data_IF_504522138110
#
_entry.id   IF_504522138110
#
_cell.length_a   1.000
_cell.length_b   1.000
_cell.length_c   1.000
_cell.angle_alpha   90.00
_cell.angle_beta   90.00
_cell.angle_gamma   90.00
#
_symmetry.space_group_name_H-M   'P 1'
#
loop_
_entity.id
_entity.type
_entity.pdbx_description
1 polymer ?
#
# COMPACT_ATOMS: atom_id res chain seq x y z
N UNK A 1 -16.55 -11.64 -6.96
CA UNK A 1 -15.23 -11.90 -7.37
C UNK A 1 -14.74 -12.85 -6.29
N UNK A 2 -13.90 -13.64 -6.60
CA UNK A 2 -13.68 -15.08 -6.16
C UNK A 2 -13.44 -15.16 -4.72
N UNK A 3 -13.90 -15.84 -3.56
CA UNK A 3 -13.78 -16.10 -2.42
C UNK A 3 -12.54 -16.06 -2.11
N UNK A 4 -11.57 -16.72 -2.71
CA UNK A 4 -9.97 -16.91 -2.10
C UNK A 4 -8.92 -15.34 -2.55
N UNK A 5 -9.94 -14.09 -3.29
CA UNK A 5 -9.44 -12.90 -3.33
C UNK A 5 -10.30 -12.04 -2.37
N UNK A 6 -11.32 -12.65 -1.73
CA UNK A 6 -11.79 -11.65 -1.33
C UNK A 6 -11.13 -11.63 0.13
N UNK A 7 -10.84 -12.86 0.43
CA UNK A 7 -10.16 -13.81 1.47
C UNK A 7 -8.98 -12.77 2.00
N UNK A 8 -7.86 -12.54 0.99
CA UNK A 8 -6.67 -12.05 0.57
C UNK A 8 -6.92 -10.77 1.40
N UNK A 9 -7.71 -9.63 0.23
CA UNK A 9 -7.78 -8.57 0.70
C UNK A 9 -8.35 -8.26 2.02
N UNK A 10 -8.99 -8.86 2.88
CA UNK A 10 -9.67 -9.12 3.98
C UNK A 10 -8.35 -9.22 5.00
N UNK A 11 -7.21 -9.80 4.60
CA UNK A 11 -5.88 -10.41 5.47
C UNK A 11 -5.26 -8.96 5.39
N UNK A 12 -4.81 -8.64 3.91
CA UNK A 12 -4.31 -7.19 3.87
C UNK A 12 -4.49 -6.46 4.46
N UNK A 13 -5.74 -5.98 4.51
CA UNK A 13 -6.06 -5.13 5.00
C UNK A 13 -6.25 -5.03 6.93
N UNK A 14 -6.11 -6.32 7.56
CA UNK A 14 -6.01 -6.31 8.39
C UNK A 14 -4.61 -6.09 9.52
N UNK A 15 -3.30 -7.14 8.24
CA UNK A 15 -1.92 -6.81 8.15
C UNK A 15 -1.60 -5.22 8.32
N UNK A 16 -1.91 -4.55 6.92
CA UNK A 16 -1.75 -3.21 6.58
C UNK A 16 -2.17 -2.38 7.66
N UNK A 17 -3.68 -2.91 8.40
CA UNK A 17 -4.51 -1.76 8.86
C UNK A 17 -3.63 -1.76 10.50
N UNK A 18 -2.95 -2.93 11.17
CA UNK A 18 -2.30 -2.91 11.98
C UNK A 18 -1.41 -2.20 12.30
N UNK A 19 -0.55 -1.80 10.76
CA UNK A 19 0.84 -1.70 10.87
C UNK A 19 1.40 0.12 11.30
N UNK A 20 0.05 0.80 10.94
CA UNK A 20 -0.09 2.81 11.08
C UNK A 20 0.74 2.94 12.08
N UNK A 21 0.22 2.06 13.86
CA UNK A 21 0.78 2.27 14.86
C UNK A 21 2.31 2.03 15.05
N UNK A 22 2.14 0.68 15.04
CA UNK A 22 3.84 0.05 15.25
C UNK A 22 4.98 0.93 14.33
N UNK A 23 4.59 1.11 13.02
CA UNK A 23 6.02 1.62 12.14
C UNK A 23 5.52 3.53 12.70
N UNK A 24 4.55 3.83 13.19
CA UNK A 24 4.63 5.47 13.90
C UNK A 24 5.23 4.86 15.30
N UNK A 25 5.42 4.06 16.43
CA UNK A 25 6.29 4.08 17.35
C UNK A 25 7.37 3.91 17.03
N UNK A 26 7.44 2.96 16.20
CA UNK A 26 8.90 2.50 15.73
C UNK A 26 10.11 4.18 15.25
N UNK A 27 9.52 4.51 14.27
CA UNK A 27 9.79 6.06 14.16
C UNK A 27 10.54 6.87 14.79
N UNK A 28 9.96 6.80 16.29
CA UNK A 28 10.22 7.37 17.37
C UNK A 28 11.67 6.92 17.48
N UNK A 29 11.78 6.26 17.57
CA UNK A 29 13.13 5.44 17.78
C UNK A 29 14.22 5.32 17.08
N UNK A 30 13.61 4.46 15.91
CA UNK A 30 14.60 4.42 14.57
C UNK A 30 14.89 5.63 13.91
N UNK A 31 16.21 5.88 13.09
CA UNK A 31 15.97 6.82 11.76
C UNK A 31 15.63 5.98 10.81
N UNK A 32 14.56 7.27 10.16
CA UNK A 32 13.84 6.75 8.96
C UNK A 32 14.02 5.85 8.22
N UNK A 33 15.28 6.65 7.31
CA UNK A 33 15.65 5.39 6.40
C UNK A 33 16.14 3.94 6.59
N UNK A 34 17.15 4.42 7.77
CA UNK A 34 17.59 3.20 8.37
C UNK A 34 16.83 2.23 8.61
N UNK A 35 15.65 2.51 9.15
CA UNK A 35 14.37 1.38 9.38
C UNK A 35 13.44 1.11 8.20
N UNK A 36 13.46 1.99 7.37
CA UNK A 36 12.82 1.34 6.08
C UNK A 36 14.02 0.48 5.40
N UNK A 37 14.84 0.90 5.45
CA UNK A 37 16.49 -0.41 4.97
C UNK A 37 16.25 -1.39 5.31
N UNK A 38 16.49 -1.57 6.44
CA UNK A 38 16.30 -2.63 7.46
C UNK A 38 14.94 -3.48 7.01
N UNK A 39 13.62 -3.04 7.20
CA UNK A 39 12.66 -3.83 7.02
C UNK A 39 12.71 -3.82 5.77
N UNK A 40 13.07 -3.66 4.77
CA UNK A 40 12.75 -3.73 2.97
C UNK A 40 13.96 -4.83 2.96
N UNK A 41 15.21 -5.00 3.36
CA UNK A 41 16.27 -6.00 3.42
C UNK A 41 15.76 -7.35 4.06
N UNK A 42 15.28 -7.14 5.05
CA UNK A 42 14.98 -8.00 6.11
C UNK A 42 14.04 -9.04 5.56
N UNK A 43 12.69 -8.14 4.77
CA UNK A 43 11.00 -8.72 4.46
C UNK A 43 12.03 -9.73 3.01
N UNK A 44 12.88 -9.06 2.14
CA UNK A 44 13.38 -9.77 1.08
C UNK A 44 14.41 -10.92 1.32
N UNK A 45 15.26 -10.83 2.47
CA UNK A 45 15.79 -11.86 2.27
C UNK A 45 14.97 -13.30 2.97
N UNK A 46 14.20 -12.66 3.79
CA UNK A 46 13.13 -13.58 4.31
C UNK A 46 12.37 -14.37 3.22
N UNK A 47 12.05 -13.33 2.05
CA UNK A 47 11.43 -14.31 0.95
C UNK A 47 12.70 -14.76 0.33
N UNK A 48 13.71 -14.93 0.26
CA UNK A 48 14.83 -15.30 -0.43
C UNK A 48 14.48 -16.39 0.12
N UNK A 49 14.87 -17.08 1.35
CA UNK A 49 14.88 -17.55 2.23
C UNK A 49 13.68 -18.92 1.69
N UNK A 50 12.36 -18.26 1.65
CA UNK A 50 11.23 -19.22 1.75
C UNK A 50 11.34 -19.49 -0.01
N UNK A 51 11.90 -19.02 -1.03
CA UNK A 51 11.84 -19.01 -2.50
C UNK A 51 13.36 -20.12 -2.73
N UNK A 52 13.90 -20.29 -1.69
CA UNK A 52 15.45 -21.57 -1.78
C UNK A 52 14.57 -22.69 -1.46
N UNK A 53 13.75 -22.25 -0.03
CA UNK A 53 13.73 -23.55 0.07
C UNK A 53 12.11 -24.63 -0.95
N UNK A 54 11.31 -23.29 -1.03
CA UNK A 54 10.74 -24.25 -2.49
C UNK A 54 11.36 -24.32 -4.05
N UNK A 55 12.50 -24.21 -3.70
CA UNK A 55 13.52 -24.68 -4.99
C UNK A 55 12.93 -24.02 -6.21
N UNK A 56 12.87 -23.15 -6.10
CA UNK A 56 12.13 -22.20 -7.42
C UNK A 56 13.67 -20.93 -7.58
N UNK A 57 13.67 -20.39 -9.01
CA UNK A 57 14.61 -19.55 -9.08
C UNK A 57 14.39 -18.43 -8.52
N UNK A 58 15.51 -17.48 -8.03
CA UNK A 58 15.92 -16.77 -7.22
C UNK A 58 15.67 -15.24 -8.41
N UNK A 59 16.94 -15.77 -8.86
CA UNK A 59 17.80 -14.66 -9.57
C UNK A 59 16.88 -14.69 -10.83
N UNK A 60 16.77 -13.12 -11.34
CA UNK A 60 16.29 -12.40 -12.89
C UNK A 60 16.70 -12.83 -13.70
N UNK A 61 15.76 -13.01 -15.12
CA UNK A 61 16.87 -12.89 -16.46
C UNK A 61 17.08 -11.84 -16.49
N UNK A 62 18.08 -11.40 -17.28
CA UNK A 62 18.80 -10.07 -18.18
C UNK A 62 17.89 -9.09 -18.49
N UNK A 63 17.11 -9.44 -19.40
CA UNK A 63 15.94 -8.74 -19.39
C UNK A 63 14.90 -8.20 -18.53
N UNK A 64 14.36 -8.91 -17.18
CA UNK A 64 13.73 -8.39 -15.82
C UNK A 64 14.64 -7.16 -15.01
N UNK A 65 15.88 -7.41 -15.17
CA UNK A 65 16.47 -6.14 -14.55
C UNK A 65 15.91 -4.85 -14.43
N UNK A 66 16.28 -4.28 -15.86
CA UNK A 66 15.44 -2.84 -16.07
C UNK A 66 13.97 -2.52 -15.73
N UNK A 67 13.19 -3.41 -15.58
CA UNK A 67 11.48 -3.45 -15.00
C UNK A 67 11.96 -3.48 -13.90
N UNK A 68 12.55 -4.66 -13.37
CA UNK A 68 12.60 -4.09 -11.45
C UNK A 68 12.98 -3.49 -10.91
N UNK A 69 14.65 -2.76 -11.31
CA UNK A 69 14.82 -1.37 -11.26
C UNK A 69 13.65 -0.33 -10.97
N UNK A 70 12.89 -0.20 -12.12
CA UNK A 70 11.84 0.86 -11.91
C UNK A 70 10.82 0.68 -11.42
N UNK A 71 10.78 -0.32 -10.98
CA UNK A 71 9.98 -0.40 -10.13
C UNK A 71 10.15 -0.47 -8.68
N UNK A 72 11.41 -0.68 -8.32
CA UNK A 72 12.05 -0.69 -7.09
C UNK A 72 12.33 0.64 -6.75
N UNK A 73 12.38 1.24 -7.71
CA UNK A 73 12.39 3.18 -7.78
C UNK A 73 11.45 3.79 -7.11
N UNK A 74 9.92 3.59 -7.82
CA UNK A 74 9.10 4.09 -7.93
C UNK A 74 8.38 3.30 -6.41
N UNK A 75 8.47 1.94 -5.93
CA UNK A 75 7.90 1.89 -4.89
C UNK A 75 9.14 2.49 -3.20
N UNK A 76 10.05 2.17 -3.33
CA UNK A 76 10.86 2.07 -2.34
C UNK A 76 11.57 4.09 -1.94
N UNK A 77 11.43 4.55 -3.00
CA UNK A 77 12.17 6.24 -3.50
C UNK A 77 10.95 6.31 -3.48
N UNK A 78 10.38 6.64 -4.52
CA UNK A 78 8.67 7.39 -4.32
C UNK A 78 7.93 7.51 -3.55
N UNK A 79 7.73 6.03 -3.41
CA UNK A 79 6.64 5.91 -2.26
C UNK A 79 7.31 6.13 -0.64
N UNK A 80 8.16 5.16 -0.47
CA UNK A 80 8.42 5.08 0.91
C UNK A 80 9.32 5.91 1.47
N UNK A 81 10.49 6.22 0.62
CA UNK A 81 11.16 7.72 0.85
C UNK A 81 10.32 8.93 1.44
N UNK A 82 9.50 9.20 0.28
CA UNK A 82 8.78 10.64 0.23
C UNK A 82 7.81 10.46 1.31
N UNK A 83 7.06 9.30 1.56
CA UNK A 83 6.14 8.75 3.01
C UNK A 83 6.87 9.34 3.99
N UNK A 84 7.85 8.61 4.22
CA UNK A 84 8.82 8.73 5.16
C UNK A 84 9.11 10.01 6.03
N UNK A 85 9.55 10.88 5.27
CA UNK A 85 9.81 12.06 5.26
C UNK A 85 8.98 13.06 5.36
N UNK A 86 7.95 13.24 4.34
CA UNK A 86 6.63 13.79 5.00
C UNK A 86 6.15 13.48 6.39
N UNK A 87 5.80 12.09 7.05
CA UNK A 87 5.27 11.77 8.01
C UNK A 87 6.32 12.88 9.24
N UNK A 88 7.19 13.10 9.43
CA UNK A 88 8.01 14.10 10.30
C UNK A 88 7.64 15.22 10.72
N UNK A 89 6.28 15.42 9.47
CA UNK A 89 5.67 17.09 9.73
C UNK A 89 4.53 16.97 9.34
N UNK A 90 4.02 16.05 9.49
CA UNK A 90 2.28 15.53 9.55
C UNK A 90 2.10 14.38 10.32
N UNK A 91 1.15 14.12 11.11
CA UNK A 91 0.15 13.65 12.40
C UNK A 91 0.21 12.17 11.45
N UNK A 92 0.09 10.89 12.02
CA UNK A 92 -0.12 9.63 11.56
C UNK A 92 -1.46 9.74 10.75
N UNK A 93 -2.50 9.87 11.17
CA UNK A 93 -4.00 10.05 10.59
C UNK A 93 -4.20 10.54 9.61
N UNK A 94 -3.60 11.65 9.54
CA UNK A 94 -3.54 12.76 8.10
C UNK A 94 -2.65 12.30 7.54
N UNK A 95 -1.68 11.79 7.68
CA UNK A 95 -0.51 10.98 6.50
C UNK A 95 -1.38 9.64 6.06
N UNK A 96 -2.18 9.01 6.70
CA UNK A 96 -2.36 7.63 6.25
C UNK A 96 -3.53 8.58 4.95
N UNK A 97 -4.39 9.34 5.31
CA UNK A 97 -5.53 9.56 4.58
C UNK A 97 -4.75 10.37 3.32
N UNK A 98 -4.03 11.03 3.83
CA UNK A 98 -3.36 11.66 2.13
C UNK A 98 -2.80 10.58 1.16
N UNK A 99 -2.46 9.80 1.76
CA UNK A 99 -1.73 8.56 1.05
C UNK A 99 -2.86 7.63 0.36
N UNK A 100 -4.39 7.29 0.90
CA UNK A 100 -4.85 6.67 0.74
C UNK A 100 -5.84 8.01 -0.24
N UNK A 101 -5.45 8.46 -1.00
CA UNK A 101 -5.91 9.64 -2.29
C UNK A 101 -5.25 8.92 -3.76
N UNK A 102 -4.38 7.57 -3.20
CA UNK A 102 -4.07 6.80 -4.33
C UNK A 102 -5.27 6.04 -4.98
N UNK A 103 -6.02 5.60 -5.05
CA UNK A 103 -7.21 4.93 -5.91
C UNK A 103 -7.49 5.88 -7.31
N UNK A 104 -7.83 7.55 -6.51
CA UNK A 104 -8.11 8.63 -7.56
C UNK A 104 -6.90 8.50 -8.49
N UNK A 105 -5.81 8.32 -8.60
CA UNK A 105 -4.36 8.10 -9.41
C UNK A 105 -4.36 6.92 -9.89
N UNK A 106 -4.87 6.10 -9.10
CA UNK A 106 -5.41 4.21 -10.03
C UNK A 106 -6.02 4.64 -10.98
N UNK A 107 -7.32 5.00 -10.88
CA UNK A 107 -8.11 5.39 -12.07
C UNK A 107 -7.86 5.91 -13.01
N UNK A 108 -7.68 7.15 -12.75
CA UNK A 108 -7.11 7.50 -13.99
C UNK A 108 -5.96 6.62 -14.20
N UNK A 109 -4.72 6.27 -14.32
CA UNK A 109 -3.87 5.78 -14.77
C UNK A 109 -4.13 4.29 -15.34
N UNK A 110 -5.11 3.39 -15.07
CA UNK A 110 -5.72 2.84 -15.01
C UNK A 110 -6.39 2.40 -16.32
N UNK A 111 -7.13 3.57 -16.51
CA UNK A 111 -7.88 3.72 -17.62
C UNK A 111 -6.96 4.15 -18.91
N UNK A 112 -6.04 4.76 -18.60
CA UNK A 112 -5.60 5.30 -19.66
C UNK A 112 -4.53 4.20 -20.11
N UNK A 113 -3.16 3.80 -19.22
CA UNK A 113 -2.52 2.25 -19.64
C UNK A 113 -3.09 1.06 -19.39
N UNK A 114 -3.97 0.82 -18.72
CA UNK A 114 -4.48 -0.88 -18.66
C UNK A 114 -5.79 -1.03 -19.41
N UNK A 115 -6.12 -0.08 -20.33
CA UNK A 115 -7.64 -0.24 -20.55
C UNK A 115 -8.65 -0.90 -19.95
N UNK A 116 -8.70 -0.24 -18.47
CA UNK A 116 -9.41 0.03 -17.63
C UNK A 116 -10.99 0.92 -17.40
N UNK A 117 -11.90 0.35 -18.12
CA UNK A 117 -12.64 1.44 -18.15
C UNK A 117 -13.78 1.86 -16.69
N UNK A 118 -13.84 3.07 -16.68
CA UNK A 118 -14.33 3.23 -15.44
C UNK A 118 -15.81 3.50 -15.89
N UNK A 119 -16.84 2.38 -15.31
CA UNK A 119 -17.74 2.70 -15.28
C UNK A 119 -18.54 3.80 -14.01
N UNK A 120 -20.00 3.77 -14.51
CA UNK A 120 -20.68 4.56 -13.98
C UNK A 120 -20.56 4.46 -12.08
N UNK A 121 -20.41 2.88 -11.91
CA UNK A 121 -20.50 2.49 -9.99
C UNK A 121 -18.89 2.15 -9.64
N UNK A 122 -17.84 2.26 -10.60
CA UNK A 122 -16.50 2.61 -10.25
C UNK A 122 -16.45 4.37 -9.86
N UNK A 123 -17.09 5.15 -11.01
CA UNK A 123 -16.94 6.33 -10.13
C UNK A 123 -17.73 6.72 -9.06
N UNK A 124 -18.60 5.98 -8.74
CA UNK A 124 -19.43 6.41 -7.57
C UNK A 124 -18.71 5.73 -6.50
N UNK A 125 -18.48 4.72 -6.57
CA UNK A 125 -17.77 4.32 -5.34
C UNK A 125 -16.38 5.25 -4.75
N UNK A 126 -15.80 5.60 -6.09
CA UNK A 126 -14.52 6.42 -5.85
C UNK A 126 -15.14 7.43 -5.36
N UNK A 127 -16.00 7.95 -5.14
CA UNK A 127 -16.51 9.74 -5.16
C UNK A 127 -17.09 9.34 -3.23
N UNK A 128 -17.87 8.32 -2.86
CA UNK A 128 -18.20 7.86 -1.58
C UNK A 128 -16.81 7.48 -0.84
N UNK A 129 -15.60 6.98 -1.52
CA UNK A 129 -14.18 6.26 -0.52
C UNK A 129 -13.98 7.60 -0.59
N UNK A 130 -13.87 9.17 -1.54
CA UNK A 130 -13.18 10.21 -1.18
C UNK A 130 -13.58 11.08 -0.34
N UNK A 131 -15.09 10.62 -0.58
CA UNK A 131 -16.07 11.80 0.47
C UNK A 131 -15.73 11.28 2.31
N UNK A 132 -15.89 9.61 2.03
CA UNK A 132 -15.27 9.01 3.18
C UNK A 132 -13.99 9.56 4.31
N UNK A 133 -13.03 9.44 3.19
CA UNK A 133 -11.36 10.08 3.72
C UNK A 133 -11.87 11.32 4.12
N UNK A 134 -12.67 12.18 3.42
CA UNK A 134 -12.30 13.89 3.70
C UNK A 134 -13.43 13.87 4.85
N UNK A 135 -14.27 13.33 5.36
CA UNK A 135 -14.92 13.39 6.62
C UNK A 135 -14.23 12.50 8.01
N UNK A 136 -13.34 11.68 7.49
CA UNK A 136 -12.17 11.68 8.75
C UNK A 136 -11.41 12.68 8.85
N UNK A 137 -11.00 13.24 7.46
CA UNK A 137 -10.12 14.28 7.98
C UNK A 137 -10.50 15.69 8.45
N UNK A 138 -11.91 15.66 8.48
CA UNK A 138 -12.56 17.18 8.62
C UNK A 138 -11.77 17.82 9.82
N UNK A 139 -11.52 17.28 10.71
CA UNK A 139 -11.53 18.13 11.93
C UNK A 139 -10.18 19.16 11.88
N UNK A 140 -9.28 18.01 10.53
CA UNK A 140 -7.87 18.81 10.74
C UNK A 140 -7.80 19.86 9.33
N UNK A 141 -8.93 20.09 8.59
CA UNK A 141 -9.00 20.75 7.63
C UNK A 141 -8.69 21.93 7.97
N UNK A 142 -9.02 22.29 8.92
CA UNK A 142 -9.29 23.34 9.78
C UNK A 142 -8.10 24.49 10.24
N UNK A 143 -7.35 23.73 10.27
CA UNK A 143 -5.99 23.89 10.98
C UNK A 143 -4.61 23.87 9.85
N UNK A 144 -4.61 23.77 8.23
CA UNK A 144 -4.01 24.18 7.49
C UNK A 144 -3.22 25.61 7.42
N UNK A 145 -1.69 25.74 7.89
CA UNK A 145 -1.23 27.00 7.62
C UNK A 145 0.05 26.71 6.79
N UNK A 146 0.71 27.46 5.97
CA UNK A 146 1.52 27.77 5.65
C UNK A 146 2.72 27.34 5.99
N UNK A 147 3.03 26.22 5.81
CA UNK A 147 4.38 25.80 6.90
C UNK A 147 5.00 24.61 6.17
N UNK A 148 5.78 23.94 7.01
CA UNK A 148 6.50 22.58 6.87
C UNK A 148 5.60 21.31 6.61
N UNK A 149 4.35 21.60 8.12
CA UNK A 149 3.36 20.78 7.57
C UNK A 149 2.56 20.91 6.20
N UNK A 150 2.24 21.89 4.97
CA UNK A 150 1.69 21.64 4.09
C UNK A 150 2.72 21.34 3.12
N UNK A 151 3.97 21.49 3.21
CA UNK A 151 4.98 20.58 2.31
C UNK A 151 4.95 19.27 2.36
N UNK A 152 4.45 18.62 3.80
CA UNK A 152 4.41 16.97 4.20
C UNK A 152 3.15 16.43 3.71
N UNK A 153 2.27 17.77 3.45
CA UNK A 153 0.94 17.36 2.87
C UNK A 153 1.11 16.98 0.98
N UNK A 154 1.62 17.58 0.77
CA UNK A 154 1.96 17.62 -0.40
C UNK A 154 2.66 16.54 -0.81
N UNK A 155 3.72 16.29 -0.14
CA UNK A 155 4.74 14.77 -0.10
C UNK A 155 3.98 13.46 -0.34
N UNK A 156 3.35 13.45 0.73
CA UNK A 156 2.25 12.29 0.89
C UNK A 156 1.25 11.91 0.05
N UNK A 157 0.67 12.92 -0.86
CA UNK A 157 0.19 13.11 -1.97
C UNK A 157 0.45 12.35 -3.28
N UNK A 158 2.14 13.21 -3.42
CA UNK A 158 2.99 12.40 -4.13
C UNK A 158 3.39 11.29 -4.38
N UNK A 159 3.72 10.91 -3.05
CA UNK A 159 3.42 9.29 -2.68
C UNK A 159 2.85 8.24 -2.84
N UNK A 160 1.58 9.03 -2.36
CA UNK A 160 0.19 8.03 -2.96
C UNK A 160 0.13 7.87 -4.86
N UNK A 161 0.86 9.09 -5.72
CA UNK A 161 0.87 8.71 -7.10
C UNK A 161 1.86 7.66 -7.15
N UNK A 162 3.01 7.81 -6.67
CA UNK A 162 4.13 6.94 -7.03
C UNK A 162 3.50 5.70 -7.02
N UNK A 163 2.37 5.42 -5.60
CA UNK A 163 2.38 3.71 -5.36
C UNK A 163 0.94 3.59 -6.70
N UNK A 164 0.26 4.66 -7.06
CA UNK A 164 -0.58 4.02 -8.18
C UNK A 164 0.05 4.18 -9.27
N UNK A 165 1.33 4.71 -9.84
CA UNK A 165 2.72 4.18 -10.97
C UNK A 165 3.37 2.53 -10.55
N UNK A 166 3.35 2.52 -9.53
CA UNK A 166 3.88 1.23 -9.37
C UNK A 166 3.01 0.10 -9.49
N UNK A 167 1.66 0.71 -8.85
CA UNK A 167 0.66 -0.22 -9.08
C UNK A 167 -0.17 -0.82 -10.61
N UNK A 168 0.30 0.35 -11.53
CA UNK A 168 0.02 -0.21 -12.77
C UNK A 168 0.93 -0.55 -13.64
N UNK A 169 2.05 -0.55 -13.02
CA UNK A 169 3.47 -0.85 -13.71
C UNK A 169 3.41 -2.05 -12.98
N UNK A 170 3.22 -2.77 -12.29
CA UNK A 170 3.12 -4.21 -11.79
C UNK A 170 2.25 -5.17 -12.64
N UNK A 171 0.78 -4.74 -12.85
CA UNK A 171 0.03 -4.86 -13.21
C UNK A 171 0.62 -4.95 -14.86
N UNK A 172 1.22 -4.27 -15.79
CA UNK A 172 1.24 -4.13 -17.18
C UNK A 172 2.26 -4.70 -17.19
N UNK A 173 3.31 -5.13 -16.45
CA UNK A 173 4.74 -5.39 -17.38
C UNK A 173 5.05 -6.96 -16.26
N UNK A 174 4.39 -7.35 -15.34
CA UNK A 174 4.53 -8.00 -13.73
C UNK A 174 3.63 -9.21 -13.81
N UNK A 175 1.90 -8.93 -14.42
CA UNK A 175 1.06 -9.89 -14.31
C UNK A 175 1.29 -10.95 -14.60
N UNK A 176 1.54 -12.28 -14.82
CA UNK A 176 2.50 -13.60 -15.12
C UNK A 176 3.48 -13.55 -14.22
N UNK A 177 4.33 -12.72 -13.61
CA UNK A 177 5.49 -13.08 -13.13
C UNK A 177 5.29 -13.58 -11.82
N UNK A 178 6.42 -14.42 -11.21
CA UNK A 178 6.15 -14.65 -10.08
C UNK A 178 6.40 -14.02 -9.11
N UNK A 179 5.37 -13.84 -8.05
CA UNK A 179 4.92 -12.56 -6.91
C UNK A 179 5.68 -12.85 -5.87
N UNK A 180 6.59 -13.88 -5.56
CA UNK A 180 7.80 -13.64 -4.66
C UNK A 180 8.68 -13.29 -5.22
N UNK A 181 9.02 -13.49 -6.55
CA UNK A 181 10.48 -13.35 -7.19
C UNK A 181 10.75 -11.70 -7.10
N UNK A 182 9.44 -10.93 -7.38
CA UNK A 182 9.34 -9.64 -7.73
C UNK A 182 9.54 -9.32 -6.44
N UNK A 183 8.39 -9.63 -4.99
CA UNK A 183 8.72 -8.84 -4.07
C UNK A 183 10.35 -8.66 -3.89
N UNK A 184 10.70 -10.01 -3.84
CA UNK A 184 12.18 -9.86 -3.74
C UNK A 184 13.08 -9.02 -4.33
N UNK A 185 13.05 -8.75 -5.55
CA UNK A 185 13.62 -7.91 -6.31
C UNK A 185 13.65 -6.18 -6.00
N UNK A 186 12.26 -6.32 -5.70
CA UNK A 186 11.58 -4.67 -5.60
C UNK A 186 12.04 -4.37 -4.55
N UNK A 187 12.20 -5.84 -3.25
CA UNK A 187 12.34 -4.73 -2.15
C UNK A 187 14.00 -4.42 -1.40
N UNK A 188 14.56 -6.01 -2.39
CA UNK A 188 16.08 -5.65 -1.86
C UNK A 188 16.90 -4.62 -2.91
N UNK A 189 16.40 -4.64 -3.95
CA UNK A 189 17.11 -3.18 -4.68
C UNK A 189 16.65 -1.74 -4.10
N UNK A 190 15.42 -1.33 -3.99
CA UNK A 190 14.79 -0.53 -2.91
C UNK A 190 15.28 -0.21 -1.08
N UNK A 191 15.48 -1.57 -0.62
CA UNK A 191 15.99 -1.45 0.20
C UNK A 191 18.06 -1.30 -0.05
N UNK A 192 18.31 -1.74 -0.34
CA UNK A 192 20.15 -1.16 -0.33
C UNK A 192 20.04 0.18 -1.08
N UNK A 193 19.29 0.74 -1.85
CA UNK A 193 19.27 2.27 -1.85
C UNK A 193 19.01 3.11 -0.84
N UNK A 194 17.95 2.34 -0.03
CA UNK A 194 17.86 2.98 1.06
C UNK A 194 18.64 3.06 2.35
N UNK A 195 18.98 1.76 2.16
CA UNK A 195 20.48 1.65 3.28
C UNK A 195 21.74 2.86 2.78
N UNK A 196 22.27 3.29 1.83
CA UNK A 196 22.85 3.95 1.08
C UNK A 196 22.45 5.48 1.50
N UNK A 197 21.30 5.64 1.25
CA UNK A 197 20.73 7.43 1.79
C UNK A 197 20.74 7.25 2.54
N UNK A 198 20.48 6.00 4.14
CA UNK A 198 20.60 5.95 5.82
C UNK A 198 22.44 6.46 5.97
N UNK A 199 23.23 6.02 5.30
CA UNK A 199 24.19 5.58 5.88
C UNK A 199 25.12 7.40 5.41
N UNK A 200 24.48 8.13 4.47
CA UNK A 200 24.52 9.34 3.76
C UNK A 200 24.25 10.54 4.94
N UNK A 201 23.11 10.35 5.70
CA UNK A 201 22.08 11.50 5.92
C UNK A 201 21.65 11.20 7.62
N UNK A 202 21.90 9.70 7.91
CA UNK A 202 21.52 9.60 9.25
C UNK A 202 22.55 9.09 10.09
N UNK A 203 22.66 9.33 11.29
CA UNK A 203 23.55 9.03 12.38
C UNK A 203 23.00 7.61 12.69
N UNK A 204 24.27 6.24 12.54
CA UNK A 204 24.16 5.25 12.90
C UNK A 204 24.22 4.68 14.79
N UNK A 205 23.13 4.60 15.21
CA UNK A 205 22.99 4.76 17.01
C UNK A 205 22.87 3.01 16.35
N UNK A 206 23.43 2.36 17.59
CA UNK A 206 24.07 0.80 17.51
C UNK A 206 22.73 0.45 18.69
N UNK A 207 22.74 1.42 20.09
CA UNK A 207 21.77 1.60 21.43
C UNK A 207 20.43 1.12 20.80
N UNK A 208 19.81 1.32 19.60
CA UNK A 208 18.53 1.27 18.91
C UNK A 208 18.40 -0.02 18.71
N UNK A 209 19.56 -0.68 18.44
CA UNK A 209 19.15 -2.32 17.96
C UNK A 209 19.34 -3.36 19.82
N UNK A 210 19.60 -2.60 20.98
CA UNK A 210 19.55 -3.62 22.02
C UNK A 210 18.26 -4.07 22.42
N UNK A 211 17.38 -3.31 22.11
CA UNK A 211 15.91 -3.11 22.80
C UNK A 211 15.09 -4.88 21.57
N UNK A 212 14.95 -5.52 22.68
CA UNK A 212 14.34 -6.87 22.04
C UNK A 212 12.38 -6.01 21.60
N UNK A 213 12.01 -5.10 21.74
CA UNK A 213 10.78 -5.22 21.83
C UNK A 213 10.39 -4.22 20.39
N UNK A 214 11.69 -3.36 20.68
CA UNK A 214 11.64 -2.66 18.80
C UNK A 214 12.19 -3.58 18.10
N UNK A 215 13.29 -4.86 18.66
CA UNK A 215 13.47 -5.58 17.32
C UNK A 215 12.39 -6.51 16.75
N UNK A 216 11.82 -6.81 18.01
CA UNK A 216 10.53 -7.82 17.32
C UNK A 216 9.58 -7.32 16.28
N UNK A 217 8.98 -6.06 17.04
CA UNK A 217 8.31 -5.04 16.19
C UNK A 217 9.20 -4.99 14.63
N UNK A 218 9.96 -4.74 14.53
CA UNK A 218 10.60 -4.35 13.20
C UNK A 218 10.86 -5.72 12.49
N UNK A 219 10.53 -6.91 13.23
CA UNK A 219 11.05 -8.32 12.23
C UNK A 219 9.26 -8.46 12.13
N UNK A 220 8.87 -8.55 12.58
CA UNK A 220 6.83 -8.49 12.28
C UNK A 220 6.48 -7.34 11.28
N UNK A 221 6.92 -6.20 11.37
CA UNK A 221 6.41 -5.17 10.28
C UNK A 221 7.34 -5.76 9.40
N UNK A 222 8.91 -5.84 9.28
CA UNK A 222 9.68 -6.52 8.09
C UNK A 222 9.14 -7.96 6.94
N UNK A 223 8.64 -8.87 8.18
CA UNK A 223 8.43 -10.14 7.97
C UNK A 223 6.86 -10.23 7.22
N UNK A 224 6.01 -9.70 8.18
CA UNK A 224 4.37 -10.17 7.93
C UNK A 224 4.00 -8.80 6.88
N UNK A 225 4.43 -7.71 7.47
CA UNK A 225 4.03 -6.24 6.93
C UNK A 225 4.29 -5.98 5.58
N UNK A 226 4.95 -6.30 5.71
CA UNK A 226 5.72 -5.82 4.18
C UNK A 226 6.36 -6.71 3.73
N UNK A 227 6.98 -8.11 3.73
CA UNK A 227 7.19 -9.52 2.90
C UNK A 227 6.35 -9.74 2.23
N UNK A 228 5.06 -10.55 3.38
CA UNK A 228 4.25 -11.27 3.39
C UNK A 228 3.53 -10.26 2.80
N UNK A 229 3.32 -8.95 2.94
CA UNK A 229 2.01 -8.15 2.79
C UNK A 229 2.09 -7.58 1.16
N UNK A 230 2.81 -7.44 0.67
CA UNK A 230 3.38 -7.15 -0.75
C UNK A 230 3.66 -8.21 -1.65
N UNK A 231 3.90 -9.44 -1.57
CA UNK A 231 3.63 -10.95 -1.91
C UNK A 231 2.01 -10.71 -2.38
N UNK A 232 0.96 -10.91 -1.22
CA UNK A 232 -0.29 -10.94 -1.11
C UNK A 232 -0.82 -9.45 -1.85
N UNK A 233 0.11 -7.98 -2.27
CA UNK A 233 -0.88 -7.43 -2.48
C UNK A 233 -0.63 -7.45 -4.62
N UNK A 234 0.62 -8.21 -4.63
CA UNK A 234 0.85 -8.28 -6.04
C UNK A 234 0.27 -9.52 -6.81
N UNK A 235 -0.30 -10.12 -5.88
CA UNK A 235 -0.81 -11.36 -6.16
C UNK A 235 -2.47 -10.69 -6.46
N UNK A 236 -2.81 -10.18 -5.49
CA UNK A 236 -4.46 -9.25 -5.48
C UNK A 236 -4.48 -8.37 -6.73
N UNK A 237 -3.33 -7.61 -7.29
CA UNK A 237 -3.47 -6.99 -8.71
C UNK A 237 -3.35 -7.56 -9.62
N UNK A 238 -2.93 -8.77 -9.67
CA UNK A 238 -2.80 -9.77 -10.61
C UNK A 238 -3.94 -10.18 -10.91
N UNK A 239 -4.97 -10.43 -10.01
CA UNK A 239 -6.10 -11.06 -10.20
C UNK A 239 -7.87 -10.45 -10.68
N UNK A 240 -7.68 -9.14 -10.24
CA UNK A 240 -8.72 -7.96 -10.25
C UNK A 240 -8.00 -6.62 -10.80
N UNK A 241 -9.19 -5.81 -11.70
CA UNK A 241 -8.71 -4.46 -12.16
C UNK A 241 -7.91 -3.85 -10.72
N UNK A 242 -6.70 -3.32 -11.69
CA UNK A 242 -5.89 -2.42 -10.52
C UNK A 242 -6.81 -1.37 -9.98
N UNK A 243 -7.58 -0.54 -10.20
CA UNK A 243 -9.01 -0.10 -9.32
C UNK A 243 -9.61 -0.50 -8.27
N UNK A 244 -10.32 -2.08 -8.43
CA UNK A 244 -11.27 -2.70 -7.63
C UNK A 244 -9.91 -3.20 -6.76
N UNK A 245 -8.69 -3.36 -6.82
CA UNK A 245 -7.76 -3.83 -6.12
C UNK A 245 -7.55 -2.37 -4.97
N UNK A 246 -7.14 -1.52 -5.34
CA UNK A 246 -6.74 -0.08 -4.55
C UNK A 246 -8.24 0.20 -3.95
N UNK A 247 -9.55 0.17 -4.12
CA UNK A 247 -10.78 0.80 -3.81
C UNK A 247 -10.99 -0.29 -2.25
N UNK A 248 -10.67 -1.76 -2.73
CA UNK A 248 -10.67 -2.71 -1.56
C UNK A 248 -9.87 -2.34 -0.48
N UNK A 249 -8.86 -2.15 -0.49
CA UNK A 249 -7.71 -1.38 0.38
C UNK A 249 -8.08 0.01 1.37
N UNK A 250 -9.08 0.60 0.95
CA UNK A 250 -9.45 2.02 1.43
C UNK A 250 -10.23 1.69 3.00
N UNK A 251 -10.64 0.38 3.45
CA UNK A 251 -10.56 -0.08 4.93
C UNK A 251 -9.13 0.27 5.50
N UNK A 252 -8.31 -0.29 5.10
CA UNK A 252 -6.85 0.34 6.09
C UNK A 252 -7.25 1.45 6.74
N UNK A 253 -7.45 2.74 6.77
CA UNK A 253 -7.51 3.41 7.40
C UNK A 253 -8.63 3.90 8.56
N UNK A 254 -9.71 2.73 7.96
CA UNK A 254 -10.45 2.79 9.10
C UNK A 254 -10.42 1.72 10.07
N UNK A 255 -9.33 0.36 9.87
CA UNK A 255 -9.17 -0.37 10.66
C UNK A 255 -7.60 -0.01 11.42
N UNK A 256 -6.75 0.64 10.66
CA UNK A 256 -5.69 1.68 11.55
C UNK A 256 -6.25 2.76 13.04
N UNK A 257 -7.30 3.18 13.01
CA UNK A 257 -8.05 4.11 13.78
C UNK A 257 -8.81 3.37 15.07
N UNK A 258 -9.19 1.81 14.13
CA UNK A 258 -9.98 0.93 15.16
C UNK A 258 -8.52 0.40 16.10
N UNK A 259 -7.71 -0.01 15.29
CA UNK A 259 -6.34 -0.53 16.19
C UNK A 259 -5.17 0.59 16.87
N UNK A 260 -5.54 2.11 16.58
CA UNK A 260 -5.20 2.99 17.35
C UNK A 260 -6.01 3.37 18.52
N UNK A 261 -7.00 2.99 18.55
CA UNK A 261 -7.87 3.40 19.60
C UNK A 261 -7.92 2.42 20.42
N UNK A 262 -8.14 0.87 20.46
CA UNK A 262 -7.73 -0.50 20.97
C UNK A 262 -5.90 -0.36 21.40
N UNK A 263 -5.64 -0.52 21.11
CA UNK A 263 -4.07 -0.58 21.74
C UNK A 263 -3.39 0.94 22.33
N UNK A 264 -3.64 1.67 21.68
CA UNK A 264 -3.11 3.26 22.07
C UNK A 264 -4.26 4.03 22.60
N UNK A 265 -5.53 3.78 22.78
CA UNK A 265 -6.51 4.32 23.45
C UNK A 265 -6.64 5.78 22.89
N UNK A 266 -6.97 5.87 21.21
CA UNK A 266 -7.39 6.86 20.56
C UNK A 266 -8.44 7.00 20.41
N UNK A 267 -9.05 8.61 20.96
CA UNK A 267 -10.81 8.24 20.96
C UNK A 267 -11.29 8.27 18.90
N UNK A 268 -12.11 7.57 19.47
CA UNK A 268 -13.08 7.29 17.71
C UNK A 268 -14.36 8.36 17.82
N UNK A 269 -14.02 8.94 17.20
CA UNK A 269 -14.80 10.31 16.68
C UNK A 269 -15.89 9.79 15.86
N UNK A 270 -17.07 10.79 15.86
CA UNK A 270 -18.17 10.47 15.17
C UNK A 270 -17.55 10.67 13.41
N UNK A 271 -16.54 11.66 13.30
CA UNK A 271 -16.40 11.97 12.00
C UNK A 271 -15.70 10.21 11.11
N UNK A 272 -14.90 9.65 12.04
CA UNK A 272 -14.59 8.65 12.00
C UNK A 272 -15.48 7.36 11.39
N UNK A 273 -16.72 7.33 12.09
CA UNK A 273 -17.85 6.46 12.11
C UNK A 273 -18.16 7.04 11.01
N UNK A 274 -18.80 7.97 10.41
CA UNK A 274 -19.26 8.41 9.15
C UNK A 274 -18.64 8.20 7.87
N UNK A 275 -16.98 8.46 7.79
CA UNK A 275 -16.18 8.30 7.08
C UNK A 275 -16.03 6.78 7.03
N UNK A 276 -15.91 5.54 7.60
CA UNK A 276 -16.07 4.43 8.10
C UNK A 276 -17.39 3.92 6.95
N UNK A 277 -18.52 4.44 7.14
CA UNK A 277 -19.62 4.20 6.49
C UNK A 277 -19.31 4.36 5.34
N UNK A 278 -19.05 5.60 4.74
CA UNK A 278 -18.81 6.06 3.02
C UNK A 278 -18.25 5.46 2.41
N UNK A 279 -16.95 4.76 3.25
CA UNK A 279 -16.18 4.08 2.61
C UNK A 279 -16.17 2.68 1.95
N UNK A 280 -16.95 1.81 3.32
CA UNK A 280 -17.76 0.60 2.62
C UNK A 280 -18.78 0.82 1.91
N UNK A 281 -19.66 1.52 1.76
CA UNK A 281 -20.73 1.65 0.80
C UNK A 281 -19.46 1.99 -0.95
N UNK A 282 -18.34 2.72 -0.75
CA UNK A 282 -17.52 2.90 -2.02
C UNK A 282 -16.99 1.67 -2.15
N UNK A 283 -16.55 0.51 -1.49
CA UNK A 283 -16.38 -0.46 -1.72
C UNK A 283 -17.34 -1.35 -2.65
N UNK A 284 -18.25 -1.57 -1.84
CA UNK A 284 -19.56 -2.59 -2.10
C UNK A 284 -19.79 -1.83 -3.64
N UNK A 285 -20.21 -0.60 -3.65
CA UNK A 285 -20.75 -0.16 -4.85
C UNK A 285 -19.78 -0.52 -6.09
N UNK A 286 -18.61 -0.56 -5.89
CA UNK A 286 -17.44 -0.87 -6.68
C UNK A 286 -17.46 -2.11 -6.99
N UNK A 287 -17.93 -2.83 -6.17
CA UNK A 287 -17.76 -4.61 -6.22
C UNK A 287 -18.83 -5.21 -6.99
N UNK A 288 -19.92 -4.90 -6.97
CA UNK A 288 -21.52 -4.99 -7.17
C UNK A 288 -21.27 -5.85 -8.48
N UNK A 289 -21.14 -4.86 -9.86
CA UNK A 289 -21.32 -5.35 -10.99
C UNK A 289 -20.23 -6.45 -11.71
N UNK A 290 -19.49 -6.71 -11.07
CA UNK A 290 -18.28 -7.86 -11.69
C UNK A 290 -19.20 -9.42 -12.44
N UNK A 291 -20.48 -9.69 -11.50
CA UNK A 291 -21.51 -10.42 -11.82
C UNK A 291 -22.14 -10.59 -13.19
N UNK A 292 -22.47 -9.20 -13.33
CA UNK A 292 -23.70 -9.11 -14.63
C UNK A 292 -22.47 -8.92 -15.57
N UNK A 293 -21.82 -8.62 -15.44
CA UNK A 293 -20.82 -8.62 -17.13
C UNK A 293 -20.21 -10.43 -17.32
N UNK A 294 -19.89 -11.26 -16.81
CA UNK A 294 -19.49 -12.35 -17.01
C UNK A 294 -21.02 -13.18 -18.00
N UNK A 295 -22.16 -12.68 -17.18
CA UNK A 295 -23.45 -13.92 -18.19
C UNK A 295 -23.42 -13.15 -18.95
N UNK A 296 -23.41 -11.61 -19.38
CA UNK A 296 -23.92 -11.24 -20.52
C UNK A 296 -22.90 -11.79 -22.02
N UNK A 297 -21.58 -12.10 -21.58
CA UNK A 297 -20.64 -12.61 -22.48
C UNK A 297 -20.90 -14.09 -22.71
N UNK A 298 -21.16 -15.40 -21.75
CA UNK A 298 -21.93 -16.34 -22.04
C UNK A 298 -23.41 -16.10 -22.80
N UNK A 299 -24.10 -15.19 -22.63
CA UNK A 299 -25.78 -15.70 -23.16
C UNK A 299 -25.46 -15.19 -24.56
N UNK A 300 -24.30 -14.06 -24.74
CA UNK A 300 -24.13 -14.14 -26.03
C UNK A 300 -23.19 -15.23 -27.01
N UNK A 301 -22.73 -15.79 -26.33
CA UNK A 301 -22.31 -17.10 -27.49
C UNK A 301 -23.32 -17.84 -27.05
N UNK A 302 -23.88 -18.09 -26.50
CA UNK A 302 -25.20 -19.20 -27.52
C UNK A 302 -26.24 -19.05 -27.93
N UNK A 303 -25.70 -18.05 -28.48
CA UNK A 303 -26.84 -17.48 -29.70
C UNK A 303 -26.37 -17.77 -31.38
N UNK A 304 -25.05 -18.00 -30.92
CA UNK A 304 -24.14 -18.25 -32.30
C UNK A 304 -23.73 -19.49 -33.26
N UNK A 305 -25.09 -20.20 -32.30
CA UNK A 305 -24.95 -21.79 -32.95
C UNK A 305 -26.34 -22.03 -33.52
#
# INVERSE_FOLDING_TARGET
MNIRVVSAIALLCLVWGSLWGLVKHSLQVFPPFLFISTRLILAALTLMLIQRILKKSILPEQAEWKPLIILSVLICFGFYATQTFAMQFVGSGLSAVLVFTMPIFIAVLAHYFLNERLNTQKILGLVLGTLGLIAILWPQLHHVHMNMSLLGQVLLIGSGFFWALSTVYIKKNFAAYDKIKLTIWQLLLGGSLMFVMALLFEPVDAQVWLNPLNESALFYIAVVGTGFAFVLWNWIVSQVDAFVASISIMCIPILSLFFGSLIWHEPLTINILIGAVFICMGIVMSSLKMKVQKNRLAYSSHQQH
#
